data_IF_244426276910
#
_entry.id   IF_244426276910
#
_cell.length_a   1.000
_cell.length_b   1.000
_cell.length_c   1.000
_cell.angle_alpha   90.00
_cell.angle_beta   90.00
_cell.angle_gamma   90.00
#
_symmetry.space_group_name_H-M   'P 1'
#
loop_
_entity.id
_entity.type
_entity.pdbx_description
1 polymer ?
#
# COMPACT_ATOMS: atom_id res chain seq x y z
N UNK A 1 -14.83 40.95 -35.04
CA UNK A 1 -15.34 40.14 -34.14
C UNK A 1 -15.20 38.56 -34.86
N UNK A 2 -14.15 38.53 -36.19
CA UNK A 2 -13.37 37.12 -36.42
C UNK A 2 -12.04 36.79 -35.19
N UNK A 3 -11.11 37.93 -34.34
CA UNK A 3 -11.00 37.17 -33.02
C UNK A 3 -11.16 36.85 -32.27
N UNK A 4 -12.30 37.34 -31.61
CA UNK A 4 -13.20 37.26 -30.50
C UNK A 4 -13.64 35.83 -30.13
N UNK A 5 -14.21 35.51 -31.84
CA UNK A 5 -14.96 34.08 -31.54
C UNK A 5 -13.45 32.86 -31.54
N UNK A 6 -12.25 33.32 -31.87
CA UNK A 6 -11.29 32.21 -31.61
C UNK A 6 -10.38 31.86 -30.06
N UNK A 7 -10.75 33.37 -29.42
CA UNK A 7 -10.66 33.46 -27.99
C UNK A 7 -11.19 32.54 -27.19
N UNK A 8 -13.00 32.62 -27.61
CA UNK A 8 -13.46 31.90 -26.69
C UNK A 8 -13.67 30.81 -26.88
N UNK A 9 -13.55 30.07 -28.10
CA UNK A 9 -12.96 28.87 -28.77
C UNK A 9 -11.78 28.16 -28.21
N UNK A 10 -11.03 28.85 -27.69
CA UNK A 10 -9.58 28.55 -27.11
C UNK A 10 -9.96 28.24 -25.34
N UNK A 11 -10.99 28.90 -24.86
CA UNK A 11 -10.99 29.06 -23.23
C UNK A 11 -11.50 27.87 -23.01
N UNK A 12 -12.96 27.88 -23.92
CA UNK A 12 -13.97 26.56 -23.77
C UNK A 12 -13.17 25.08 -23.69
N UNK A 13 -12.24 24.71 -24.46
CA UNK A 13 -10.97 23.68 -24.88
C UNK A 13 -10.15 23.44 -23.64
N UNK A 14 -10.11 24.73 -22.42
CA UNK A 14 -8.86 24.48 -21.13
C UNK A 14 -9.87 24.02 -20.52
N UNK A 15 -11.49 24.57 -20.45
CA UNK A 15 -12.02 23.84 -18.98
C UNK A 15 -12.20 22.47 -18.84
N UNK A 16 -12.35 21.94 -20.45
CA UNK A 16 -13.05 20.58 -20.61
C UNK A 16 -11.83 19.53 -19.76
N UNK A 17 -10.28 19.62 -19.78
CA UNK A 17 -9.45 19.43 -19.16
C UNK A 17 -9.39 18.71 -17.79
N UNK A 18 -10.16 19.75 -17.49
CA UNK A 18 -9.90 19.90 -15.81
C UNK A 18 -10.42 19.29 -15.09
N UNK A 19 -11.60 18.48 -15.60
CA UNK A 19 -12.65 17.45 -14.90
C UNK A 19 -12.25 15.68 -15.12
N UNK A 20 -11.35 15.34 -15.39
CA UNK A 20 -10.70 13.81 -15.01
C UNK A 20 -10.61 13.57 -14.16
N UNK A 21 -10.54 14.23 -12.70
CA UNK A 21 -10.12 13.73 -11.43
C UNK A 21 -11.10 13.23 -10.84
N UNK A 22 -12.40 12.76 -10.94
CA UNK A 22 -13.07 12.30 -10.55
C UNK A 22 -13.79 10.70 -10.50
N UNK A 23 -12.97 10.00 -11.02
CA UNK A 23 -13.16 8.47 -11.51
C UNK A 23 -12.33 7.51 -10.69
N UNK A 24 -10.86 8.51 -10.08
CA UNK A 24 -10.44 7.29 -9.07
C UNK A 24 -10.77 7.55 -7.82
N UNK A 25 -11.30 8.44 -7.10
CA UNK A 25 -11.65 8.38 -5.77
C UNK A 25 -13.10 7.75 -5.88
N UNK A 26 -13.65 6.82 -6.49
CA UNK A 26 -14.70 5.42 -6.62
C UNK A 26 -14.00 4.36 -6.30
N UNK A 27 -13.06 3.92 -6.62
CA UNK A 27 -12.10 2.69 -6.65
C UNK A 27 -11.45 2.12 -5.21
N UNK A 28 -11.08 2.99 -4.63
CA UNK A 28 -9.96 3.22 -3.44
C UNK A 28 -11.24 3.16 -2.44
N UNK A 29 -12.20 3.87 -2.26
CA UNK A 29 -13.37 3.52 -1.48
C UNK A 29 -13.58 2.31 -1.29
N UNK A 30 -13.65 1.48 -2.29
CA UNK A 30 -14.91 0.46 -2.43
C UNK A 30 -13.25 -0.79 -2.20
N UNK A 31 -12.43 -0.26 -2.23
CA UNK A 31 -11.06 -1.14 -1.97
C UNK A 31 -10.95 -1.22 -0.47
N UNK A 32 -11.29 -0.08 0.22
CA UNK A 32 -11.49 0.16 1.28
C UNK A 32 -12.07 -0.58 2.41
N UNK A 33 -13.61 -0.45 1.65
CA UNK A 33 -15.07 -0.98 2.12
C UNK A 33 -14.90 -2.72 2.48
N UNK A 34 -14.13 -2.99 1.09
CA UNK A 34 -14.21 -4.50 1.00
C UNK A 34 -13.69 -5.21 1.55
N UNK A 35 -11.85 -4.37 1.97
CA UNK A 35 -10.95 -4.77 2.80
C UNK A 35 -12.05 -4.70 4.46
N UNK A 36 -12.33 -3.95 4.72
CA UNK A 36 -13.09 -3.22 6.51
C UNK A 36 -13.96 -5.00 6.26
N UNK A 37 -14.92 -4.87 5.40
CA UNK A 37 -15.82 -6.27 5.39
C UNK A 37 -15.17 -7.25 5.54
N UNK A 38 -14.27 -7.99 5.16
CA UNK A 38 -13.58 -9.07 4.98
C UNK A 38 -12.45 -9.33 6.54
N UNK A 39 -11.90 -8.27 7.29
CA UNK A 39 -11.68 -8.17 8.37
C UNK A 39 -12.99 -8.38 9.73
N UNK A 40 -13.68 -7.57 9.30
CA UNK A 40 -14.86 -7.74 10.24
C UNK A 40 -15.75 -9.39 10.01
N UNK A 41 -15.16 -9.68 9.25
CA UNK A 41 -16.29 -11.20 9.24
C UNK A 41 -14.87 -12.43 9.55
N UNK A 42 -13.49 -11.97 9.70
CA UNK A 42 -12.49 -12.88 9.81
C UNK A 42 -12.97 -13.22 11.75
N UNK A 43 -11.53 -14.16 11.99
CA UNK A 43 -11.31 -14.79 13.07
C UNK A 43 -10.53 -13.52 14.03
N UNK A 44 -10.93 -13.04 15.19
CA UNK A 44 -9.97 -11.82 16.03
C UNK A 44 -8.82 -11.97 15.93
N UNK A 45 -8.07 -13.67 15.55
CA UNK A 45 -6.89 -13.88 16.12
C UNK A 45 -6.19 -14.32 14.76
N UNK A 46 -6.65 -14.17 13.93
CA UNK A 46 -6.40 -14.46 11.91
C UNK A 46 -5.67 -13.35 11.55
N UNK A 47 -4.20 -13.56 12.04
CA UNK A 47 -2.90 -12.29 12.11
C UNK A 47 -2.62 -12.34 10.54
N UNK A 48 -2.86 -13.38 9.95
CA UNK A 48 -2.77 -13.79 8.31
C UNK A 48 -3.86 -12.64 7.72
N UNK A 49 -4.82 -13.06 7.48
CA UNK A 49 -5.84 -12.33 7.31
C UNK A 49 -5.90 -10.73 7.44
N UNK A 50 -4.97 -10.32 8.44
CA UNK A 50 -5.00 -9.12 8.74
C UNK A 50 -3.95 -8.22 8.25
N UNK A 51 -2.56 -9.21 7.82
CA UNK A 51 -1.63 -8.92 6.71
C UNK A 51 -1.96 -8.79 5.77
N UNK A 52 -2.65 -9.99 5.15
CA UNK A 52 -3.30 -10.03 3.60
C UNK A 52 -3.94 -8.51 3.24
N UNK A 53 -4.86 -8.09 4.11
CA UNK A 53 -5.69 -6.99 3.68
C UNK A 53 -4.89 -5.86 4.10
N UNK A 54 -4.12 -5.45 5.18
CA UNK A 54 -2.95 -5.07 5.16
C UNK A 54 -2.24 -4.62 3.79
N UNK A 55 -1.79 -5.73 3.11
CA UNK A 55 -0.53 -5.53 1.77
C UNK A 55 -1.84 -5.35 0.78
N UNK A 56 -3.20 -5.92 0.84
CA UNK A 56 -3.75 -5.13 -0.52
C UNK A 56 -4.12 -3.85 -0.49
N UNK A 57 -4.67 -2.92 1.02
CA UNK A 57 -4.56 -2.14 0.86
C UNK A 57 -3.06 -1.02 0.13
N UNK A 58 -2.15 -1.01 0.84
CA UNK A 58 -0.84 -0.73 0.65
C UNK A 58 -0.79 -0.96 -1.26
N UNK A 59 -0.80 -1.87 -1.71
CA UNK A 59 -0.71 -2.32 -3.46
C UNK A 59 -1.98 -0.87 -3.69
N UNK A 60 -3.33 -0.67 -3.47
CA UNK A 60 -3.88 0.15 -3.59
C UNK A 60 -4.06 1.25 -3.82
N UNK A 61 -2.66 1.93 -2.99
CA UNK A 61 -2.71 2.93 -2.33
C UNK A 61 -4.14 3.59 -1.54
N UNK A 62 -4.70 2.97 -0.78
CA UNK A 62 -6.08 3.41 -0.16
C UNK A 62 -6.16 2.63 0.96
N UNK A 63 -6.78 3.54 2.10
CA UNK A 63 -6.82 3.29 3.53
C UNK A 63 -5.51 2.62 4.25
N UNK A 64 -4.99 3.68 4.32
CA UNK A 64 -3.19 3.44 4.76
C UNK A 64 -3.01 3.24 5.94
N UNK A 65 -3.69 4.50 6.51
CA UNK A 65 -4.53 4.03 7.97
C UNK A 65 -4.91 2.61 8.90
N UNK A 66 -5.66 2.20 7.86
CA UNK A 66 -6.69 0.95 8.25
C UNK A 66 -5.03 0.13 7.94
N UNK A 67 -4.71 0.03 6.74
CA UNK A 67 -3.43 -0.96 6.61
C UNK A 67 -2.03 -1.00 7.85
N UNK A 68 -2.15 0.22 8.15
CA UNK A 68 -1.46 0.39 9.59
C UNK A 68 -1.55 -0.67 10.52
N UNK A 69 -2.67 -0.28 11.50
CA UNK A 69 -3.52 -1.00 12.57
C UNK A 69 -3.40 -2.43 12.14
N UNK A 70 -3.78 -2.44 11.42
CA UNK A 70 -4.33 -4.05 11.08
C UNK A 70 -2.57 -4.44 11.07
N UNK A 71 -1.73 -4.18 10.00
CA UNK A 71 -0.31 -4.68 10.15
C UNK A 71 0.42 -4.91 11.40
N UNK A 72 -0.13 -3.93 12.20
CA UNK A 72 0.81 -3.15 13.49
C UNK A 72 0.03 -4.60 14.24
N UNK A 73 -1.74 -4.75 14.06
CA UNK A 73 -2.28 -5.54 15.02
C UNK A 73 -1.75 -7.33 14.71
N UNK A 74 -1.45 -7.62 13.70
CA UNK A 74 -0.84 -9.08 13.09
C UNK A 74 0.48 -9.17 13.85
N UNK A 75 1.52 -8.31 13.66
CA UNK A 75 2.45 -8.37 14.31
C UNK A 75 2.53 -8.41 15.52
N UNK A 76 1.76 -8.22 16.40
CA UNK A 76 1.05 -8.67 17.95
C UNK A 76 0.65 -9.60 18.35
N UNK A 77 0.05 -10.64 17.06
CA UNK A 77 -0.42 -11.45 17.69
C UNK A 77 1.30 -12.55 17.14
N UNK A 78 1.30 -12.74 15.57
CA UNK A 78 2.58 -13.10 15.07
C UNK A 78 3.46 -12.29 14.29
N UNK A 79 4.88 -12.06 14.97
CA UNK A 79 5.69 -11.69 14.14
C UNK A 79 6.28 -12.92 13.16
N UNK A 80 6.07 -12.85 12.33
CA UNK A 80 5.88 -13.18 10.68
C UNK A 80 6.67 -12.92 9.89
N UNK A 81 7.58 -13.53 9.08
CA UNK A 81 8.63 -12.98 7.64
C UNK A 81 7.90 -12.41 6.84
N UNK A 82 6.45 -12.25 6.88
CA UNK A 82 5.49 -11.96 5.55
C UNK A 82 4.92 -10.80 6.17
N UNK A 83 4.63 -10.80 7.92
CA UNK A 83 4.18 -9.47 7.97
C UNK A 83 5.30 -7.94 8.78
N UNK A 84 6.40 -9.01 8.42
CA UNK A 84 7.39 -7.99 8.88
C UNK A 84 7.73 -7.26 7.46
N UNK A 85 7.42 -8.21 6.44
CA UNK A 85 7.44 -7.61 4.95
C UNK A 85 7.00 -6.55 3.87
N UNK A 86 5.33 -6.93 4.82
CA UNK A 86 4.24 -6.05 4.54
C UNK A 86 4.28 -4.55 5.56
N UNK A 87 4.73 -4.74 6.77
CA UNK A 87 5.16 -3.46 7.27
C UNK A 87 6.39 -2.85 7.08
N UNK A 88 7.56 -3.65 5.95
CA UNK A 88 8.42 -2.71 5.26
C UNK A 88 7.82 -2.02 4.12
N UNK A 89 6.73 -2.18 3.34
CA UNK A 89 5.76 -2.06 2.18
C UNK A 89 4.76 -0.84 2.84
N UNK A 90 4.82 -0.74 4.26
CA UNK A 90 3.96 0.49 4.33
C UNK A 90 4.88 1.56 4.98
N UNK A 91 6.01 1.42 5.49
CA UNK A 91 6.80 2.25 5.55
C UNK A 91 7.17 3.02 4.47
N UNK A 92 8.01 2.25 3.25
CA UNK A 92 8.17 2.51 2.17
C UNK A 92 7.15 3.55 1.28
N UNK A 93 5.97 2.68 1.44
CA UNK A 93 4.75 3.77 0.86
C UNK A 93 4.34 4.90 1.52
N UNK A 94 4.95 4.94 2.69
CA UNK A 94 5.25 6.93 3.71
C UNK A 94 6.41 7.57 3.45
N UNK A 95 7.14 6.90 2.81
CA UNK A 95 8.78 7.39 1.93
C UNK A 95 9.75 7.43 3.43
N UNK A 96 9.35 6.68 4.53
CA UNK A 96 10.18 6.47 5.53
C UNK A 96 11.24 5.33 5.36
N UNK A 97 12.19 5.63 4.52
CA UNK A 97 13.12 4.75 3.69
C UNK A 97 13.38 3.52 4.90
N UNK A 98 14.20 4.51 5.85
CA UNK A 98 15.44 3.86 7.10
C UNK A 98 14.13 2.72 7.48
N UNK A 99 12.95 3.12 8.31
CA UNK A 99 11.90 2.29 8.93
C UNK A 99 11.88 1.27 8.11
N UNK A 100 11.67 1.04 6.80
CA UNK A 100 10.91 0.45 5.24
C UNK A 100 12.58 -0.66 5.49
N UNK A 101 13.81 -0.22 5.52
CA UNK A 101 14.87 -0.95 5.09
C UNK A 101 14.97 -2.02 6.64
N UNK A 102 14.51 -0.99 7.48
CA UNK A 102 14.94 -2.06 9.29
C UNK A 102 13.74 -3.47 9.01
N UNK A 103 12.42 -3.28 8.63
CA UNK A 103 11.66 -4.10 8.81
C UNK A 103 12.26 -5.35 7.93
N UNK A 104 12.24 -4.86 6.47
CA UNK A 104 12.93 -5.62 5.65
C UNK A 104 13.86 -6.49 5.89
N UNK A 105 14.84 -6.04 6.94
CA UNK A 105 16.51 -6.75 6.92
C UNK A 105 15.77 -7.71 8.33
N UNK A 106 14.61 -7.06 9.16
CA UNK A 106 13.96 -8.30 10.03
C UNK A 106 13.31 -9.21 9.12
N UNK A 107 12.78 -9.21 8.25
CA UNK A 107 11.62 -10.47 7.06
C UNK A 107 13.09 -10.95 6.70
N UNK A 108 13.86 -10.87 6.62
CA UNK A 108 14.75 -11.52 5.76
C UNK A 108 15.46 -12.82 6.93
N UNK A 109 15.77 -11.95 7.84
CA UNK A 109 16.57 -12.63 9.01
C UNK A 109 15.61 -13.52 9.19
N UNK A 110 14.51 -13.54 9.81
CA UNK A 110 13.06 -14.12 10.06
C UNK A 110 13.20 -15.72 8.89
N UNK A 111 13.26 -14.69 7.96
CA UNK A 111 13.25 -16.39 6.80
C UNK A 111 14.36 -17.12 6.90
N UNK A 112 15.63 -16.19 7.22
CA UNK A 112 16.80 -17.66 7.12
C UNK A 112 17.08 -18.21 8.59
N UNK A 113 15.68 -17.80 9.24
CA UNK A 113 16.18 -18.84 11.12
C UNK A 113 15.70 -19.88 10.97
N UNK A 114 14.48 -20.03 9.87
CA UNK A 114 13.93 -21.05 9.28
C UNK A 114 14.09 -22.06 8.07
N UNK A 115 15.27 -20.94 7.23
CA UNK A 115 15.80 -22.00 6.19
C UNK A 115 16.86 -21.07 6.01
N UNK A 116 17.96 -21.17 6.29
CA UNK A 116 19.41 -20.62 5.85
C UNK A 116 19.88 -20.31 4.30
N UNK A 117 19.04 -21.48 3.50
CA UNK A 117 19.24 -21.78 2.23
C UNK A 117 18.31 -20.59 1.26
N UNK A 118 17.13 -20.13 2.36
CA UNK A 118 16.38 -19.44 1.36
C UNK A 118 16.55 -18.17 0.76
N UNK A 119 15.75 -18.06 -0.69
CA UNK A 119 16.42 -17.08 -1.74
C UNK A 119 15.39 -15.34 -0.64
N UNK A 120 16.25 -14.94 -0.44
CA UNK A 120 16.06 -13.44 -0.14
C UNK A 120 15.59 -12.18 -1.14
N UNK A 121 15.91 -12.71 -2.49
CA UNK A 121 16.62 -11.58 -3.57
C UNK A 121 15.22 -10.52 -3.61
N UNK A 122 14.10 -10.88 -3.57
CA UNK A 122 12.86 -9.92 -3.61
C UNK A 122 13.30 -8.43 -2.79
N UNK A 123 13.20 -9.13 -1.45
CA UNK A 123 13.42 -8.00 -0.48
C UNK A 123 14.58 -7.42 -0.39
N UNK A 124 15.82 -7.80 -1.15
CA UNK A 124 17.03 -6.91 -1.24
C UNK A 124 16.55 -5.91 -2.75
N UNK A 125 15.88 -6.60 -3.60
CA UNK A 125 15.37 -5.46 -4.33
C UNK A 125 14.67 -4.50 -4.28
N UNK A 126 13.57 -4.41 -3.07
CA UNK A 126 13.11 -3.53 -2.37
C UNK A 126 14.02 -2.98 -1.34
N UNK A 127 15.21 -3.17 -0.85
CA UNK A 127 15.51 -2.30 -0.84
C UNK A 127 16.67 -1.51 -1.21
N UNK A 128 17.14 -2.23 -2.79
CA UNK A 128 17.67 -1.46 -3.93
C UNK A 128 16.69 -0.58 -4.00
N UNK A 129 15.70 -0.41 -3.76
CA UNK A 129 14.45 0.31 -4.60
C UNK A 129 13.94 1.61 -3.99
N UNK A 130 14.61 1.55 -2.44
CA UNK A 130 14.31 3.03 -1.61
C UNK A 130 15.76 3.68 -1.44
N UNK A 131 16.47 3.53 -2.58
CA UNK A 131 17.76 4.57 -3.07
C UNK A 131 17.22 5.74 -4.12
#
# INVERSE_FOLDING_TARGET
>A
MKNTIKTITFVVAAVLFMNTSSFASGAKEKAVEKAVSVVENGAPDDWMLLAEQADYLIKKNAGIANAKGWIQESLSIKEAPYNLEVMGDYYSKCNLNKQATEYYIKSMDAMKVENANVNTTHIQDKIAALR
#
